data_IF_331064492467
#
_entry.id   IF_331064492467
#
_cell.length_a   1.000
_cell.length_b   1.000
_cell.length_c   1.000
_cell.angle_alpha   90.00
_cell.angle_beta   90.00
_cell.angle_gamma   90.00
#
_symmetry.space_group_name_H-M   'P 1'
#
loop_
_entity.id
_entity.type
_entity.pdbx_description
1 polymer ?
#
# COMPACT_ATOMS: atom_id res chain seq x y z
N UNK A 1 -2.26 -48.84 -14.46
CA UNK A 1 -2.95 -47.96 -13.40
C UNK A 1 -2.03 -46.95 -13.64
N UNK A 2 -2.64 -45.21 -14.88
CA UNK A 2 -1.84 -44.31 -14.58
C UNK A 2 -2.01 -43.26 -13.66
N UNK A 3 -1.16 -42.84 -12.67
CA UNK A 3 -1.46 -42.24 -11.16
C UNK A 3 -1.76 -40.57 -12.11
N UNK A 4 -3.45 -40.05 -11.64
CA UNK A 4 -3.52 -38.70 -12.19
C UNK A 4 -3.15 -37.69 -10.85
N UNK A 5 -1.29 -37.72 -11.81
CA UNK A 5 -1.74 -36.20 -10.85
C UNK A 5 -2.57 -34.88 -10.48
N UNK A 6 -2.83 -34.45 -9.20
CA UNK A 6 -3.44 -33.93 -8.95
C UNK A 6 -2.64 -32.26 -9.51
N UNK A 7 -3.34 -32.00 -10.13
CA UNK A 7 -2.73 -30.14 -10.23
C UNK A 7 -3.16 -29.56 -9.33
N UNK A 8 -2.38 -29.96 -8.45
CA UNK A 8 -2.38 -28.88 -6.83
C UNK A 8 -2.52 -27.26 -7.78
N UNK A 9 -3.07 -26.09 -7.69
CA UNK A 9 -2.98 -25.40 -8.29
C UNK A 9 -1.98 -24.34 -7.45
N UNK A 10 -0.62 -24.08 -7.99
CA UNK A 10 0.37 -23.07 -6.71
C UNK A 10 -0.35 -22.20 -7.21
N UNK A 11 -0.73 -21.66 -5.60
CA UNK A 11 -1.06 -20.23 -4.83
C UNK A 11 0.08 -19.37 -6.12
N UNK A 12 -0.30 -18.63 -6.56
CA UNK A 12 0.70 -17.30 -7.32
C UNK A 12 1.19 -16.37 -6.12
N UNK A 13 2.32 -16.37 -6.32
CA UNK A 13 3.39 -15.17 -4.99
C UNK A 13 2.94 -13.78 -5.39
N UNK A 14 2.23 -13.43 -4.51
CA UNK A 14 2.24 -11.82 -4.21
C UNK A 14 3.17 -11.24 -3.78
N UNK A 15 3.87 -9.99 -4.54
CA UNK A 15 5.04 -9.14 -4.31
C UNK A 15 4.34 -8.13 -4.12
N UNK A 16 4.69 -7.49 -3.09
CA UNK A 16 4.24 -6.14 -2.76
C UNK A 16 5.79 -5.36 -2.87
N UNK A 17 4.80 -3.91 -3.94
CA UNK A 17 6.32 -2.80 -3.70
C UNK A 17 6.01 -1.92 -3.37
N UNK A 18 6.64 -1.03 -2.09
CA UNK A 18 6.43 -0.05 -1.76
C UNK A 18 7.28 0.85 -2.17
N UNK A 19 7.00 2.08 -1.77
CA UNK A 19 7.56 3.64 -2.25
C UNK A 19 9.07 3.03 -1.26
N UNK A 20 8.41 3.55 0.23
CA UNK A 20 9.44 4.18 1.23
C UNK A 20 10.08 2.68 1.88
N UNK A 21 10.23 3.06 3.00
CA UNK A 21 10.63 2.36 4.70
C UNK A 21 9.00 2.38 5.26
N UNK A 22 8.10 3.08 5.04
CA UNK A 22 6.73 3.30 5.91
C UNK A 22 6.02 2.38 5.32
N UNK A 23 6.28 1.81 3.96
CA UNK A 23 5.62 0.85 2.98
C UNK A 23 5.98 -0.47 3.91
N UNK A 24 7.61 -0.57 3.55
CA UNK A 24 8.00 -1.85 3.92
C UNK A 24 8.61 -2.14 5.70
N UNK A 25 8.29 -1.47 6.14
CA UNK A 25 8.11 -1.90 7.56
C UNK A 25 6.70 -2.39 7.78
N UNK A 26 5.57 -1.65 7.68
CA UNK A 26 4.13 -1.67 8.06
C UNK A 26 3.73 -2.91 7.24
N UNK A 27 3.81 -3.47 5.71
CA UNK A 27 3.76 -4.76 5.18
C UNK A 27 4.35 -5.69 5.71
N UNK A 28 5.84 -5.30 6.12
CA UNK A 28 6.38 -6.59 6.88
C UNK A 28 6.43 -7.02 8.07
N UNK A 29 5.84 -5.75 8.73
CA UNK A 29 4.75 -6.26 10.41
C UNK A 29 3.79 -6.84 10.18
N UNK A 30 2.80 -6.38 8.91
CA UNK A 30 1.29 -7.43 9.22
C UNK A 30 1.57 -8.76 8.90
N UNK A 31 2.70 -9.08 7.69
CA UNK A 31 3.11 -10.31 6.96
C UNK A 31 3.11 -10.90 8.26
N UNK A 32 4.39 -10.31 9.70
CA UNK A 32 4.61 -11.03 10.33
C UNK A 32 3.55 -11.12 11.69
N UNK A 33 2.72 -10.19 11.49
CA UNK A 33 1.81 -10.21 12.90
C UNK A 33 0.02 -10.96 12.39
N UNK A 34 -0.14 -10.84 11.15
CA UNK A 34 -1.22 -11.95 11.28
C UNK A 34 -0.76 -13.24 10.12
N UNK A 35 0.05 -13.37 9.88
CA UNK A 35 0.78 -14.82 9.39
C UNK A 35 0.87 -14.91 7.49
N UNK A 36 0.12 -13.52 6.92
CA UNK A 36 0.22 -13.36 5.33
C UNK A 36 1.06 -13.91 4.60
N UNK A 37 0.35 -14.03 3.36
CA UNK A 37 1.82 -15.18 3.11
C UNK A 37 2.11 -13.83 1.87
N UNK A 38 3.11 -13.14 1.48
CA UNK A 38 4.11 -12.46 -0.06
C UNK A 38 5.35 -12.19 0.34
N UNK A 39 5.31 -11.99 -0.63
CA UNK A 39 7.14 -10.85 -1.00
C UNK A 39 6.76 -9.74 -0.10
N UNK A 40 8.15 -8.78 -0.46
CA UNK A 40 8.07 -7.24 0.26
C UNK A 40 9.51 -7.11 -0.43
N UNK A 41 9.42 -6.23 -1.66
CA UNK A 41 10.51 -5.65 -2.00
C UNK A 41 11.26 -4.43 -1.14
N UNK A 42 12.31 -4.15 -0.47
CA UNK A 42 12.58 -2.76 -0.09
C UNK A 42 13.08 -1.81 -0.68
N UNK A 43 12.61 -0.42 -0.12
CA UNK A 43 13.00 0.27 -1.53
C UNK A 43 13.09 0.57 -3.13
N UNK A 44 11.69 0.83 -3.80
CA UNK A 44 11.80 0.72 -5.06
C UNK A 44 12.68 1.45 -5.45
N UNK A 45 12.89 2.74 -4.95
CA UNK A 45 13.71 3.95 -5.85
C UNK A 45 14.61 4.72 -5.18
N UNK A 46 15.13 4.87 -5.82
CA UNK A 46 16.33 6.24 -5.02
C UNK A 46 15.96 7.35 -5.50
N UNK A 47 14.95 7.52 -6.53
CA UNK A 47 14.05 8.50 -6.92
C UNK A 47 12.73 7.86 -7.38
N UNK A 48 11.66 8.52 -7.10
CA UNK A 48 10.36 8.43 -6.89
C UNK A 48 9.59 9.24 -8.45
N UNK A 49 10.36 8.13 -9.57
CA UNK A 49 9.78 8.22 -11.01
C UNK A 49 9.02 7.35 -11.32
N UNK A 50 7.52 7.79 -11.82
CA UNK A 50 6.21 6.93 -12.52
C UNK A 50 6.88 5.47 -13.15
N UNK A 51 7.97 6.73 -13.69
CA UNK A 51 8.77 5.01 -15.27
C UNK A 51 9.25 4.02 -14.48
N UNK A 52 10.42 4.30 -13.20
CA UNK A 52 10.80 3.66 -12.11
C UNK A 52 9.70 2.47 -11.71
N UNK A 53 8.52 2.79 -11.16
CA UNK A 53 7.47 2.17 -10.76
C UNK A 53 6.86 1.10 -11.71
N UNK A 54 6.83 1.71 -13.27
CA UNK A 54 6.48 1.09 -13.89
C UNK A 54 7.27 0.05 -14.70
N UNK A 55 8.27 0.04 -14.40
CA UNK A 55 9.56 -0.24 -15.15
C UNK A 55 9.23 -2.19 -13.83
N UNK A 56 9.46 -1.68 -12.55
CA UNK A 56 9.16 -2.69 -11.53
C UNK A 56 8.25 -3.73 -11.44
N UNK A 57 7.05 -3.04 -11.78
CA UNK A 57 6.03 -3.70 -12.03
C UNK A 57 6.10 -4.45 -13.44
N UNK A 58 6.97 -4.19 -14.52
CA UNK A 58 7.03 -5.41 -15.57
C UNK A 58 7.84 -6.68 -15.36
N UNK A 59 8.93 -6.10 -14.55
CA UNK A 59 10.27 -7.13 -13.85
C UNK A 59 9.34 -7.75 -13.43
N UNK A 60 8.91 -7.93 -12.71
CA UNK A 60 7.44 -8.72 -11.79
C UNK A 60 6.47 -9.84 -12.39
N UNK A 61 6.05 -8.76 -13.10
CA UNK A 61 5.02 -9.48 -14.01
C UNK A 61 5.78 -11.10 -14.97
N UNK A 62 7.10 -10.22 -15.46
CA UNK A 62 7.75 -11.55 -15.98
C UNK A 62 8.09 -12.81 -15.10
N UNK A 63 8.25 -12.19 -14.10
CA UNK A 63 8.44 -13.71 -13.38
C UNK A 63 7.48 -14.07 -12.66
N UNK A 64 5.75 -14.09 -13.68
CA UNK A 64 4.34 -14.90 -13.34
C UNK A 64 4.54 -14.34 -11.55
N UNK A 65 4.80 -13.35 -11.02
CA UNK A 65 4.14 -13.00 -9.83
C UNK A 65 3.03 -11.87 -10.26
N UNK A 66 1.99 -12.04 -8.51
CA UNK A 66 0.76 -10.97 -8.83
C UNK A 66 1.64 -9.79 -7.85
N UNK A 67 1.47 -8.71 -8.77
CA UNK A 67 2.26 -7.65 -8.25
C UNK A 67 1.32 -6.52 -7.31
N UNK A 68 1.24 -6.14 -6.25
CA UNK A 68 0.78 -4.91 -5.31
C UNK A 68 1.63 -3.74 -5.35
N UNK A 69 0.92 -2.73 -6.21
CA UNK A 69 2.35 -1.59 -6.24
C UNK A 69 1.71 -0.47 -4.90
N UNK A 70 2.24 0.13 -4.28
CA UNK A 70 1.83 0.97 -2.78
C UNK A 70 2.73 2.49 -2.88
N UNK A 71 1.72 3.62 -3.09
CA UNK A 71 2.94 4.78 -3.31
C UNK A 71 1.84 5.98 -3.01
N UNK A 72 2.33 7.00 -2.88
CA UNK A 72 1.99 8.40 -2.58
C UNK A 72 1.60 8.95 -3.69
N UNK A 73 0.34 9.40 -3.52
CA UNK A 73 -0.34 10.52 -4.98
C UNK A 73 -0.05 11.64 -4.74
N UNK A 74 1.46 11.94 -4.35
CA UNK A 74 1.96 13.61 -4.12
C UNK A 74 2.50 14.21 -5.23
N UNK A 75 2.92 13.34 -6.04
CA UNK A 75 3.89 13.64 -6.79
C UNK A 75 2.82 13.91 -8.38
N UNK A 76 1.92 12.80 -8.89
CA UNK A 76 0.75 14.14 -9.76
C UNK A 76 0.48 15.18 -9.34
N UNK A 77 0.47 15.93 -8.25
CA UNK A 77 0.40 17.23 -7.84
C UNK A 77 1.49 18.26 -8.33
N UNK A 78 2.45 17.65 -8.68
CA UNK A 78 3.65 18.59 -8.62
C UNK A 78 3.69 19.19 -10.10
N UNK A 79 3.44 18.25 -11.11
CA UNK A 79 3.31 18.88 -12.65
C UNK A 79 1.86 18.45 -13.29
N UNK A 80 1.49 19.10 -14.23
CA UNK A 80 0.62 18.58 -15.39
C UNK A 80 1.40 17.22 -16.14
N UNK A 81 2.96 17.05 -16.14
CA UNK A 81 3.45 16.14 -17.01
C UNK A 81 3.16 14.78 -15.96
N UNK A 82 3.62 15.11 -14.76
CA UNK A 82 4.04 14.17 -13.90
C UNK A 82 2.32 13.20 -13.75
N UNK A 83 0.73 13.96 -13.64
CA UNK A 83 -0.10 13.74 -13.28
C UNK A 83 -0.58 12.92 -14.36
N UNK A 84 0.04 13.59 -16.02
CA UNK A 84 -0.58 12.46 -17.15
C UNK A 84 0.22 11.21 -17.29
N UNK A 85 1.55 11.09 -16.62
CA UNK A 85 2.19 9.90 -16.35
C UNK A 85 1.27 9.07 -15.27
N UNK A 86 1.00 9.61 -13.78
CA UNK A 86 0.29 8.89 -13.34
C UNK A 86 -0.91 8.67 -14.32
N UNK A 87 -1.69 8.87 -14.54
CA UNK A 87 -3.35 8.79 -15.09
C UNK A 87 -2.79 7.60 -16.05
N UNK A 88 -1.64 7.62 -17.20
CA UNK A 88 -1.21 6.52 -17.92
C UNK A 88 -1.06 5.69 -17.52
N UNK A 89 -0.62 5.37 -16.16
CA UNK A 89 0.23 4.49 -15.32
C UNK A 89 -1.27 3.57 -15.06
N UNK A 90 -1.88 4.40 -14.23
CA UNK A 90 -3.14 3.67 -13.62
C UNK A 90 -3.90 3.01 -14.30
N UNK A 91 -4.28 3.85 -15.98
CA UNK A 91 -4.98 3.26 -17.00
C UNK A 91 -4.26 1.98 -17.71
N UNK A 92 -3.39 1.89 -18.02
CA UNK A 92 -2.49 0.99 -18.40
C UNK A 92 -2.81 -1.02 -17.26
N UNK A 93 -2.90 -0.48 -15.87
CA UNK A 93 -3.02 -1.53 -15.43
C UNK A 93 -4.25 -1.22 -14.38
N UNK A 94 -5.61 -0.87 -14.53
CA UNK A 94 -7.05 -0.63 -14.31
C UNK A 94 -7.53 -1.76 -14.45
N UNK A 95 -7.10 -2.63 -15.34
CA UNK A 95 -7.90 -4.14 -16.06
C UNK A 95 -6.73 -4.90 -15.86
N UNK A 96 -5.81 -5.25 -15.47
CA UNK A 96 -5.12 -6.27 -15.36
C UNK A 96 -4.61 -7.13 -13.98
N UNK A 97 -4.91 -8.13 -14.82
CA UNK A 97 -5.75 -9.19 -13.64
C UNK A 97 -4.50 -10.00 -12.64
N UNK A 98 -3.25 -9.42 -12.74
CA UNK A 98 -1.72 -9.98 -12.02
C UNK A 98 -1.69 -8.52 -11.37
N UNK A 99 -2.21 -6.95 -10.92
CA UNK A 99 -1.70 -5.66 -10.62
C UNK A 99 -2.46 -5.35 -10.16
N UNK A 100 -2.34 -4.54 -9.05
CA UNK A 100 -3.31 -3.55 -8.11
C UNK A 100 -2.35 -2.76 -7.82
N UNK A 101 -2.71 -1.25 -8.08
CA UNK A 101 -2.40 -0.30 -7.41
C UNK A 101 -3.18 0.47 -6.62
N UNK A 102 -2.02 0.82 -5.31
CA UNK A 102 -2.36 1.41 -4.17
C UNK A 102 -2.25 2.66 -3.80
N UNK A 103 -2.47 3.47 -4.40
CA UNK A 103 -2.62 5.04 -4.32
C UNK A 103 -2.88 5.65 -2.69
N UNK A 104 -2.28 6.24 -2.33
CA UNK A 104 -3.01 6.90 -1.09
C UNK A 104 -2.58 8.72 -1.14
N UNK A 105 -3.87 9.27 -1.43
CA UNK A 105 -3.69 10.97 -0.99
C UNK A 105 -3.52 11.50 -0.11
N UNK A 106 -2.83 12.18 1.02
CA UNK A 106 -1.85 12.65 0.87
C UNK A 106 -0.60 11.48 0.87
N UNK A 107 -0.90 10.60 2.14
CA UNK A 107 0.32 9.55 1.90
C UNK A 107 -0.17 8.45 2.56
N UNK A 108 0.71 7.58 2.59
CA UNK A 108 0.22 6.26 3.79
C UNK A 108 -0.47 6.39 4.94
N UNK A 109 0.17 7.55 5.59
CA UNK A 109 -0.50 7.69 6.85
C UNK A 109 -1.98 8.35 7.02
N UNK A 110 -2.80 8.22 5.70
CA UNK A 110 -3.69 8.95 6.11
C UNK A 110 -4.44 7.42 6.25
N UNK A 111 -4.27 6.08 5.40
CA UNK A 111 -4.59 4.89 5.61
C UNK A 111 -4.31 4.52 7.16
N UNK A 112 -3.34 4.96 8.14
CA UNK A 112 -3.22 4.74 9.40
C UNK A 112 -4.30 5.68 9.83
N UNK A 113 -4.62 7.07 9.65
CA UNK A 113 -5.32 7.74 10.27
C UNK A 113 -6.44 6.56 10.28
N UNK A 114 -7.26 6.13 9.61
CA UNK A 114 -8.36 5.56 9.05
C UNK A 114 -8.77 4.60 10.45
N UNK A 115 -7.76 3.94 10.49
CA UNK A 115 -7.65 3.14 11.62
C UNK A 115 -7.74 3.68 13.26
N UNK A 116 -7.91 4.72 13.41
CA UNK A 116 -8.56 5.58 14.67
C UNK A 116 -9.47 6.45 14.26
N UNK A 117 -9.94 7.38 13.00
CA UNK A 117 -10.42 7.77 13.08
C UNK A 117 -11.53 7.86 11.94
N UNK A 118 -12.89 8.00 11.48
CA UNK A 118 -13.49 7.81 10.94
C UNK A 118 -13.57 9.38 10.23
N UNK A 119 -12.80 9.46 9.50
CA UNK A 119 -12.47 11.37 8.89
C UNK A 119 -12.37 11.14 7.15
N UNK A 120 -13.05 12.01 6.49
CA UNK A 120 -13.14 12.25 4.91
C UNK A 120 -12.06 13.80 4.65
N UNK A 121 -11.78 14.27 5.75
CA UNK A 121 -10.73 15.40 5.80
C UNK A 121 -10.02 15.91 5.09
N UNK A 122 -10.16 16.79 4.31
CA UNK A 122 -9.19 17.30 3.56
C UNK A 122 -7.80 17.66 4.04
N UNK A 123 -6.39 16.71 3.56
CA UNK A 123 -5.16 17.42 4.17
C UNK A 123 -4.59 17.79 3.00
N UNK A 124 -4.04 19.35 3.44
CA UNK A 124 -3.06 19.52 2.63
C UNK A 124 -1.80 19.38 1.99
N UNK A 125 -0.91 18.46 2.83
CA UNK A 125 -0.18 17.72 2.40
C UNK A 125 0.14 16.24 3.39
N UNK A 126 1.29 15.87 3.06
CA UNK A 126 1.50 14.50 4.07
C UNK A 126 1.68 14.97 5.92
N UNK A 127 2.56 16.08 6.00
CA UNK A 127 3.19 16.73 6.79
C UNK A 127 1.67 16.81 7.84
N UNK A 128 0.29 17.59 7.31
CA UNK A 128 -0.68 17.36 8.13
C UNK A 128 -1.21 16.51 8.03
N UNK A 129 -1.39 15.18 7.60
CA UNK A 129 -1.56 13.94 7.34
C UNK A 129 -0.42 13.39 8.78
N UNK A 130 0.25 13.38 9.23
CA UNK A 130 1.28 12.90 10.21
C UNK A 130 0.86 13.49 11.18
N UNK A 131 0.74 14.80 11.37
CA UNK A 131 0.31 15.72 12.59
C UNK A 131 -0.76 15.25 13.41
N UNK A 132 -2.05 14.97 12.43
CA UNK A 132 -3.16 14.21 12.64
C UNK A 132 -3.19 12.69 13.60
N UNK A 133 -2.01 11.90 12.79
CA UNK A 133 -2.10 10.87 12.93
C UNK A 133 -1.21 10.53 14.46
N UNK A 134 -0.25 11.83 14.80
CA UNK A 134 0.43 11.66 16.00
C UNK A 134 -0.61 11.98 16.65
N UNK A 135 -1.97 12.46 16.96
CA UNK A 135 -3.20 12.46 18.18
C UNK A 135 -2.90 11.40 18.62
N UNK A 136 -2.98 10.01 17.40
CA UNK A 136 -3.03 8.42 18.15
C UNK A 136 -1.65 7.84 18.84
N UNK A 137 -0.85 8.16 17.88
CA UNK A 137 0.72 7.35 17.82
C UNK A 137 1.36 8.37 18.00
N UNK A 138 1.28 9.09 19.05
CA UNK A 138 2.23 10.36 19.70
C UNK A 138 3.52 10.11 19.65
N UNK A 139 4.39 8.67 19.20
CA UNK A 139 5.54 8.94 18.73
C UNK A 139 6.22 8.46 17.52
N UNK A 140 4.71 8.21 16.72
CA UNK A 140 5.09 8.06 15.84
C UNK A 140 6.26 8.74 14.81
N UNK A 141 7.61 8.32 13.69
CA UNK A 141 8.01 9.14 13.54
C UNK A 141 8.30 7.69 12.60
N UNK A 142 9.04 8.63 10.77
CA UNK A 142 9.25 7.73 9.78
C UNK A 142 10.76 7.51 10.06
N UNK A 143 11.24 7.68 11.31
CA UNK A 143 13.00 7.40 11.19
C UNK A 143 12.85 5.28 10.96
N UNK A 144 13.59 5.23 10.43
CA UNK A 144 14.45 3.45 10.57
C UNK A 144 14.15 3.13 12.06
N UNK A 145 14.73 3.40 12.78
CA UNK A 145 14.68 3.14 14.36
C UNK A 145 13.38 2.76 14.59
N UNK A 146 12.33 3.74 14.54
CA UNK A 146 11.19 3.73 15.15
C UNK A 146 10.48 2.40 14.43
N UNK A 147 10.49 2.79 13.04
CA UNK A 147 9.30 1.96 12.12
C UNK A 147 9.98 -0.27 12.07
N UNK A 148 11.27 -0.12 12.59
CA UNK A 148 11.40 -1.56 12.98
C UNK A 148 11.15 -1.76 13.71
N UNK A 149 10.39 -1.38 14.71
CA UNK A 149 10.05 -1.96 15.95
C UNK A 149 8.31 -2.16 15.95
N UNK A 150 7.75 -3.24 16.18
CA UNK A 150 6.26 -3.73 15.13
C UNK A 150 5.35 -2.77 16.37
N UNK A 151 6.17 -2.35 17.23
CA UNK A 151 4.37 -1.68 18.30
C UNK A 151 3.81 -0.87 17.56
N UNK A 152 3.49 0.44 17.15
CA UNK A 152 3.42 0.88 16.23
C UNK A 152 2.09 0.19 14.99
N UNK A 153 2.48 -0.64 14.85
CA UNK A 153 1.04 -1.47 13.98
C UNK A 153 0.26 -2.59 14.67
N UNK A 154 1.03 -3.11 15.89
CA UNK A 154 0.05 -3.46 16.65
C UNK A 154 -0.87 -2.82 17.58
N UNK A 155 -0.59 -1.44 17.67
CA UNK A 155 -1.36 -0.20 18.16
C UNK A 155 -2.78 -0.05 17.46
N UNK A 156 -2.34 -0.49 15.96
CA UNK A 156 -3.03 -0.42 14.83
C UNK A 156 -4.30 -1.30 14.11
N UNK A 157 -3.17 -2.35 14.99
CA UNK A 157 -4.37 -3.34 14.84
C UNK A 157 -5.35 -4.70 15.38
N UNK A 158 -5.23 -3.47 16.81
CA UNK A 158 -6.11 -3.93 17.90
C UNK A 158 -7.66 -3.56 17.53
N UNK A 159 -8.40 -4.30 18.19
CA UNK A 159 -10.03 -3.80 18.44
C UNK A 159 -10.33 -3.85 16.60
N UNK A 160 -9.74 -4.79 15.96
CA UNK A 160 -10.23 -4.80 14.28
C UNK A 160 -10.70 -3.86 13.92
N UNK A 161 -9.67 -3.02 13.89
CA UNK A 161 -9.65 -1.75 13.32
C UNK A 161 -9.22 -1.65 11.90
N UNK A 162 -8.21 -2.40 11.18
CA UNK A 162 -7.68 -2.93 10.44
C UNK A 162 -8.97 -2.89 9.18
N UNK A 163 -10.29 -3.76 9.60
CA UNK A 163 -11.15 -4.15 8.66
C UNK A 163 -11.92 -2.77 9.03
N UNK A 164 -12.15 -1.97 10.02
CA UNK A 164 -13.03 -0.94 9.80
C UNK A 164 -12.20 0.21 8.81
N UNK A 165 -11.10 0.43 8.96
CA UNK A 165 -10.10 0.66 8.06
C UNK A 165 -10.45 0.75 6.59
N UNK A 166 -10.55 -0.41 6.35
CA UNK A 166 -10.51 -1.01 4.56
C UNK A 166 -12.26 -0.30 4.32
N UNK A 167 -13.10 -0.64 5.26
CA UNK A 167 -14.57 0.27 5.20
C UNK A 167 -15.24 1.35 4.93
N UNK A 168 -14.20 2.51 5.72
CA UNK A 168 -13.84 3.97 5.30
C UNK A 168 -12.85 4.18 4.33
N UNK A 169 -11.89 3.12 3.73
CA UNK A 169 -11.33 3.84 2.67
C UNK A 169 -11.94 3.65 1.46
N UNK A 170 -12.43 2.28 1.51
CA UNK A 170 -13.75 2.61 0.07
C UNK A 170 -14.89 3.21 0.11
N UNK A 171 -15.92 3.84 1.15
CA UNK A 171 -16.47 4.82 1.47
C UNK A 171 -15.86 5.90 0.96
N UNK A 172 -14.72 6.05 1.09
CA UNK A 172 -14.40 7.66 0.70
C UNK A 172 -13.32 7.36 -0.62
N UNK A 173 -13.55 6.46 -0.84
CA UNK A 173 -12.81 6.55 -2.46
C UNK A 173 -12.79 7.62 -3.50
N UNK A 174 -12.08 8.52 -4.10
CA UNK A 174 -12.01 9.11 -4.64
C UNK A 174 -12.70 10.92 -4.20
N UNK A 175 -12.33 11.46 -2.73
CA UNK A 175 -12.79 12.07 -2.21
C UNK A 175 -11.01 12.92 -2.21
N UNK A 176 -10.93 13.89 -1.54
CA UNK A 176 -9.96 14.86 -1.80
C UNK A 176 -8.43 14.41 -1.22
N UNK A 177 -9.04 13.78 0.44
CA UNK A 177 -7.76 12.72 1.04
C UNK A 177 -8.56 11.21 0.69
N UNK A 178 -7.64 10.55 -0.04
CA UNK A 178 -8.56 8.89 0.36
C UNK A 178 -6.92 7.57 0.55
N UNK A 179 -7.51 6.84 0.40
CA UNK A 179 -6.01 5.72 0.05
C UNK A 179 -7.09 4.72 -0.74
N UNK A 180 -6.16 3.47 -1.47
CA UNK A 180 -6.62 2.12 -1.60
C UNK A 180 -5.63 1.31 -1.34
N UNK A 181 -5.49 1.56 -0.12
CA UNK A 181 -4.23 0.35 0.34
C UNK A 181 -5.61 -0.78 1.14
N UNK A 182 -6.58 -0.68 1.10
CA UNK A 182 -7.52 -1.35 1.48
C UNK A 182 -7.42 -2.64 0.41
N UNK A 183 -7.19 -2.37 -0.68
CA UNK A 183 -7.69 -3.36 -1.76
C UNK A 183 -6.31 -4.26 -1.80
N UNK A 184 -5.01 -4.08 -1.13
CA UNK A 184 -4.20 -4.58 -0.96
C UNK A 184 -4.11 -5.36 0.73
N UNK A 185 -5.23 -5.16 1.06
CA UNK A 185 -5.57 -5.59 2.22
C UNK A 185 -6.23 -6.90 2.30
N UNK A 186 -7.14 -6.59 1.41
CA UNK A 186 -8.09 -7.45 0.83
C UNK A 186 -7.60 -9.16 0.24
N UNK A 187 -6.48 -8.23 -1.01
CA UNK A 187 -6.07 -9.73 -1.52
C UNK A 187 -4.99 -10.42 -0.98
N UNK A 188 -3.70 -10.11 0.11
CA UNK A 188 -3.50 -10.77 0.98
C UNK A 188 -4.22 -11.11 1.81
N UNK A 189 -5.33 -11.21 2.32
CA UNK A 189 -6.41 -11.57 3.16
C UNK A 189 -7.21 -12.93 2.37
N UNK A 190 -7.21 -13.16 1.26
CA UNK A 190 -7.67 -14.32 0.60
C UNK A 190 -6.43 -15.56 0.77
#
# INVERSE_FOLDING_TARGET
MRKIRKNIATRQVIHIVGEGLTELFYFSHLKKLLGYRYSISPRLFENNSIEKIEKKIKELLDEDVFVICVFDDDVSRRSDAENRKMTALKKKYENNANVILCDSLQSIEYWFLLQFEDTCRHFQDSAATERALKQYLSTYDKTRKYLEKDKWVRDMLADSKIQKACELAEKYKGRDSYSEIYKAIQKVSE
#
